data_IF_725106705397
#
_entry.id   IF_725106705397
#
_cell.length_a   1.000
_cell.length_b   1.000
_cell.length_c   1.000
_cell.angle_alpha   90.00
_cell.angle_beta   90.00
_cell.angle_gamma   90.00
#
_symmetry.space_group_name_H-M   'P 1'
#
loop_
_entity.id
_entity.type
_entity.pdbx_description
1 polymer ?
#
# COMPACT_ATOMS: atom_id res chain seq x y z
N UNK A 1 -1.81 -0.36 -50.23
CA UNK A 1 -1.95 -1.22 -49.41
C UNK A 1 -1.43 -2.98 -50.22
N UNK A 2 -0.95 -3.16 -49.61
CA UNK A 2 -0.85 -4.55 -49.39
C UNK A 2 -0.05 -5.03 -48.50
N UNK A 3 -0.07 -6.31 -47.90
CA UNK A 3 1.02 -7.23 -46.99
C UNK A 3 1.76 -6.31 -45.87
N UNK A 4 1.84 -7.01 -44.64
CA UNK A 4 2.15 -8.13 -44.23
C UNK A 4 1.43 -8.82 -42.68
N UNK A 5 1.08 -9.71 -42.62
CA UNK A 5 0.50 -10.45 -41.47
C UNK A 5 1.31 -11.83 -42.00
N UNK A 6 2.02 -13.10 -41.34
CA UNK A 6 2.47 -13.26 -40.37
C UNK A 6 3.72 -13.30 -39.41
N UNK A 7 3.66 -12.91 -38.35
CA UNK A 7 5.31 -13.52 -37.91
C UNK A 7 4.82 -14.78 -36.83
N UNK A 8 3.99 -15.11 -37.09
CA UNK A 8 3.12 -16.46 -36.37
C UNK A 8 3.01 -18.06 -36.57
N UNK A 9 4.41 -17.91 -37.21
CA UNK A 9 4.73 -19.62 -36.88
C UNK A 9 6.25 -19.79 -36.98
N UNK A 10 7.04 -20.01 -36.54
CA UNK A 10 8.17 -20.81 -36.42
C UNK A 10 8.84 -20.49 -35.21
N UNK A 11 8.79 -21.17 -34.33
CA UNK A 11 9.06 -21.89 -32.88
C UNK A 11 8.63 -22.85 -32.02
N UNK A 12 7.70 -23.94 -33.01
CA UNK A 12 7.55 -25.56 -32.57
C UNK A 12 7.90 -26.41 -33.20
N UNK A 13 8.59 -27.06 -32.39
CA UNK A 13 9.53 -28.24 -32.51
C UNK A 13 10.70 -28.38 -31.98
N UNK A 14 11.02 -29.35 -31.36
CA UNK A 14 11.81 -29.85 -29.77
C UNK A 14 11.14 -29.38 -28.82
N UNK A 15 10.34 -30.06 -27.99
CA UNK A 15 11.28 -31.48 -27.64
C UNK A 15 9.91 -32.24 -26.96
N UNK A 16 9.96 -33.31 -27.67
CA UNK A 16 9.37 -34.53 -27.46
C UNK A 16 10.04 -35.30 -26.39
N UNK A 17 9.70 -35.20 -24.69
CA UNK A 17 9.79 -36.32 -24.10
C UNK A 17 8.69 -36.46 -23.19
N UNK A 18 8.60 -38.23 -22.95
CA UNK A 18 6.88 -38.86 -22.18
C UNK A 18 7.07 -38.09 -20.96
N UNK A 19 5.48 -37.41 -20.83
CA UNK A 19 4.98 -37.48 -19.07
C UNK A 19 5.23 -38.91 -18.63
N UNK A 20 5.82 -38.45 -17.26
CA UNK A 20 5.23 -39.94 -16.53
C UNK A 20 4.59 -39.30 -15.57
N UNK A 21 3.11 -39.85 -15.46
CA UNK A 21 2.13 -39.69 -14.77
C UNK A 21 2.58 -39.69 -13.47
N UNK A 22 1.69 -38.15 -12.39
CA UNK A 22 2.62 -38.08 -11.25
C UNK A 22 1.04 -38.53 -10.87
N UNK A 23 1.40 -39.78 -10.25
CA UNK A 23 1.04 -40.61 -9.24
C UNK A 23 1.28 -40.13 -7.96
N UNK A 24 -0.49 -39.69 -7.34
CA UNK A 24 -0.51 -39.22 -5.79
C UNK A 24 -0.10 -39.88 -4.90
N UNK A 25 0.95 -39.68 -4.40
CA UNK A 25 1.98 -40.42 -3.08
C UNK A 25 1.68 -39.07 -1.93
N UNK A 26 0.40 -39.33 -1.44
CA UNK A 26 0.07 -38.81 -0.48
C UNK A 26 0.65 -39.15 0.80
N UNK A 27 1.90 -38.92 1.71
CA UNK A 27 2.45 -39.65 2.28
C UNK A 27 1.78 -39.68 3.57
N UNK A 28 0.58 -40.49 4.34
CA UNK A 28 -0.19 -40.54 5.39
C UNK A 28 0.93 -40.73 6.58
N UNK A 29 1.32 -39.73 7.51
CA UNK A 29 2.19 -39.91 8.55
C UNK A 29 1.52 -40.08 9.63
N UNK A 30 1.56 -41.63 9.16
CA UNK A 30 1.08 -42.35 10.58
C UNK A 30 2.06 -42.00 12.39
N UNK A 31 1.56 -41.79 12.85
CA UNK A 31 2.55 -41.71 14.31
C UNK A 31 2.99 -43.23 14.87
N UNK A 32 4.08 -43.44 14.31
CA UNK A 32 5.24 -44.52 15.30
C UNK A 32 6.08 -44.09 14.81
N UNK A 33 6.70 -43.21 16.12
CA UNK A 33 8.34 -43.92 17.06
C UNK A 33 9.18 -42.98 18.32
N UNK A 34 8.57 -43.59 19.26
CA UNK A 34 8.95 -42.78 20.25
C UNK A 34 10.43 -43.33 21.02
N UNK A 35 10.82 -42.48 20.70
CA UNK A 35 12.31 -41.84 20.70
C UNK A 35 13.46 -42.08 19.80
N UNK A 36 13.43 -40.79 19.07
CA UNK A 36 14.60 -40.41 18.39
C UNK A 36 14.08 -38.88 18.31
N UNK A 37 15.16 -38.16 18.07
CA UNK A 37 15.46 -36.70 17.42
C UNK A 37 14.49 -35.66 17.97
N UNK A 38 14.94 -34.75 19.40
CA UNK A 38 14.89 -33.59 19.44
C UNK A 38 15.70 -32.19 18.31
N UNK A 39 14.69 -32.52 17.17
CA UNK A 39 15.34 -32.03 16.49
C UNK A 39 13.93 -30.75 15.67
N UNK A 40 14.65 -29.62 16.10
CA UNK A 40 13.66 -28.07 15.96
C UNK A 40 14.03 -28.26 14.38
N UNK A 41 12.39 -28.27 14.05
CA UNK A 41 11.60 -27.75 13.05
C UNK A 41 12.18 -26.71 12.51
N UNK A 42 13.43 -26.59 12.04
CA UNK A 42 13.78 -24.56 11.76
C UNK A 42 12.67 -24.49 10.43
N UNK A 43 11.26 -24.07 10.82
CA UNK A 43 10.86 -23.53 9.44
C UNK A 43 11.23 -22.48 8.75
N UNK A 44 11.89 -22.62 7.38
CA UNK A 44 12.67 -21.89 6.86
C UNK A 44 11.11 -20.58 6.23
N UNK A 45 10.10 -21.33 6.75
CA UNK A 45 9.09 -20.00 5.21
C UNK A 45 8.07 -19.79 6.20
N UNK A 46 7.58 -18.49 7.11
CA UNK A 46 6.28 -18.97 7.76
C UNK A 46 5.46 -18.88 7.43
N UNK A 47 5.42 -18.68 5.74
CA UNK A 47 3.92 -19.53 5.04
C UNK A 47 3.66 -20.92 5.35
N UNK A 48 4.95 -21.43 5.50
CA UNK A 48 4.63 -22.52 5.46
C UNK A 48 4.30 -23.20 6.87
N UNK A 49 4.92 -22.47 7.99
CA UNK A 49 4.58 -22.53 9.62
C UNK A 49 2.87 -21.91 9.64
N UNK A 50 2.75 -21.20 8.98
CA UNK A 50 1.02 -21.04 9.02
C UNK A 50 0.54 -22.24 8.70
N UNK A 51 0.64 -22.73 7.38
CA UNK A 51 -0.10 -23.70 6.81
C UNK A 51 -0.50 -25.03 7.94
N UNK A 52 0.77 -25.45 8.58
CA UNK A 52 0.56 -26.39 9.64
C UNK A 52 0.14 -26.40 10.75
N UNK A 53 0.23 -25.14 10.77
CA UNK A 53 -0.78 -24.52 12.73
C UNK A 53 -2.35 -24.54 11.49
N UNK A 54 -2.43 -24.15 10.84
CA UNK A 54 -3.58 -24.29 10.32
C UNK A 54 -4.36 -25.41 10.42
N UNK A 55 -3.35 -26.54 9.69
CA UNK A 55 -4.22 -27.92 9.56
C UNK A 55 -4.46 -28.10 10.67
N UNK A 56 -3.32 -28.14 11.43
CA UNK A 56 -3.82 -28.71 13.35
C UNK A 56 -4.45 -27.82 13.37
N UNK A 57 -4.85 -26.68 13.74
CA UNK A 57 -6.02 -25.86 14.63
C UNK A 57 -6.97 -26.50 14.07
N UNK A 58 -7.53 -26.59 12.52
CA UNK A 58 -9.19 -26.59 11.92
C UNK A 58 -9.16 -28.12 12.56
N UNK A 59 -8.61 -29.22 12.25
CA UNK A 59 -8.63 -30.36 12.27
C UNK A 59 -9.11 -30.79 13.83
N UNK A 60 -8.23 -29.83 14.86
CA UNK A 60 -8.59 -30.27 16.26
C UNK A 60 -10.48 -29.15 16.34
N UNK A 61 -10.41 -28.47 15.60
CA UNK A 61 -11.81 -27.66 16.01
C UNK A 61 -13.14 -28.07 15.54
N UNK A 62 -12.87 -29.17 14.31
CA UNK A 62 -14.16 -30.11 14.18
C UNK A 62 -14.13 -31.10 14.92
N UNK A 63 -13.20 -31.39 15.45
CA UNK A 63 -13.36 -33.15 16.59
C UNK A 63 -14.15 -32.23 17.69
N UNK A 64 -13.76 -30.89 18.34
CA UNK A 64 -14.49 -30.45 19.47
C UNK A 64 -15.25 -29.81 19.17
N UNK A 65 -16.37 -29.53 18.47
CA UNK A 65 -17.94 -28.99 17.98
C UNK A 65 -17.75 -27.57 18.46
N UNK A 66 -16.82 -26.31 18.62
CA UNK A 66 -16.83 -25.39 19.37
C UNK A 66 -17.63 -24.37 18.85
N UNK A 67 -17.87 -23.81 19.41
CA UNK A 67 -19.48 -22.34 19.35
C UNK A 67 -19.05 -21.36 18.50
N UNK A 68 -20.09 -21.02 17.81
CA UNK A 68 -19.56 -19.45 17.10
C UNK A 68 -19.10 -18.45 17.92
N UNK A 69 -18.41 -17.44 17.80
CA UNK A 69 -18.17 -16.50 18.83
C UNK A 69 -17.35 -17.29 19.98
N UNK A 70 -17.03 -18.20 20.02
CA UNK A 70 -16.23 -18.39 21.36
C UNK A 70 -14.36 -18.70 21.27
N UNK A 71 -13.75 -17.72 21.47
CA UNK A 71 -12.43 -17.95 21.34
C UNK A 71 -11.52 -19.33 22.12
N UNK A 72 -10.96 -19.93 21.59
CA UNK A 72 -10.65 -21.50 22.20
C UNK A 72 -9.10 -21.61 21.89
N UNK A 73 -7.95 -22.12 22.59
CA UNK A 73 -7.21 -22.22 22.87
C UNK A 73 -6.70 -23.38 22.02
N UNK A 74 -5.22 -23.41 21.17
CA UNK A 74 -5.54 -24.72 20.43
C UNK A 74 -4.04 -25.08 20.90
N UNK A 75 -4.18 -26.72 22.13
CA UNK A 75 -2.71 -27.02 22.36
C UNK A 75 -1.87 -27.73 21.14
N UNK A 76 -0.91 -26.95 20.73
CA UNK A 76 0.15 -27.38 19.67
C UNK A 76 0.60 -28.55 20.41
N UNK A 77 0.90 -29.33 19.54
CA UNK A 77 2.55 -30.33 19.70
C UNK A 77 4.07 -29.83 20.56
N UNK A 78 4.68 -30.23 21.02
CA UNK A 78 5.71 -30.05 21.73
C UNK A 78 7.06 -29.56 20.64
N UNK A 79 6.71 -29.88 19.81
CA UNK A 79 7.99 -29.29 18.79
C UNK A 79 7.42 -27.65 18.33
N UNK A 80 6.41 -27.38 19.20
CA UNK A 80 5.89 -26.14 18.55
C UNK A 80 6.11 -25.21 19.55
N UNK A 81 6.48 -25.57 20.71
CA UNK A 81 6.74 -24.91 22.08
C UNK A 81 7.16 -23.35 21.86
N UNK A 82 6.41 -21.99 22.64
CA UNK A 82 6.86 -21.02 22.18
C UNK A 82 5.82 -20.51 21.22
N UNK A 83 5.27 -21.25 20.44
CA UNK A 83 3.78 -20.47 19.61
C UNK A 83 2.80 -20.92 20.42
N UNK A 84 1.69 -19.53 20.73
CA UNK A 84 0.39 -19.83 21.05
C UNK A 84 -0.33 -19.43 20.04
N UNK A 85 -1.65 -20.21 20.09
CA UNK A 85 -2.51 -20.02 18.83
C UNK A 85 -3.71 -20.43 19.39
N UNK A 86 -4.79 -19.48 18.84
CA UNK A 86 -6.08 -19.32 19.86
C UNK A 86 -6.81 -19.40 18.48
N UNK A 87 -8.16 -20.14 18.13
CA UNK A 87 -8.98 -20.53 17.36
C UNK A 87 -10.35 -19.75 17.65
N UNK A 88 -11.37 -18.69 16.59
CA UNK A 88 -12.26 -18.59 17.20
C UNK A 88 -13.29 -18.76 15.72
N UNK A 89 -14.27 -18.92 15.95
CA UNK A 89 -15.46 -19.21 14.16
C UNK A 89 -16.58 -17.70 14.64
N UNK A 90 -16.74 -16.86 13.04
CA UNK A 90 -17.50 -16.33 13.35
C UNK A 90 -18.40 -16.35 12.02
N UNK A 91 -20.01 -16.37 12.37
CA UNK A 91 -20.81 -15.99 11.01
C UNK A 91 -20.75 -14.16 9.91
N UNK A 92 -20.18 -14.66 8.62
CA UNK A 92 -19.36 -13.75 8.53
C UNK A 92 -20.39 -12.43 8.13
N UNK A 93 -21.83 -12.16 7.83
CA UNK A 93 -22.52 -11.38 7.98
C UNK A 93 -22.57 -10.42 9.39
N UNK A 94 -22.49 -11.22 10.52
CA UNK A 94 -22.25 -10.58 11.84
C UNK A 94 -21.03 -9.70 11.84
N UNK A 95 -20.10 -10.51 11.58
CA UNK A 95 -18.34 -10.28 11.47
C UNK A 95 -18.64 -8.51 11.18
N UNK A 96 -18.85 -9.16 9.69
CA UNK A 96 -19.04 -7.45 9.13
C UNK A 96 -19.67 -6.50 9.51
N UNK A 97 -20.32 -6.72 10.09
CA UNK A 97 -21.50 -5.79 10.27
C UNK A 97 -21.30 -5.19 12.24
N UNK A 98 -20.44 -5.97 12.83
CA UNK A 98 -20.13 -5.40 14.16
C UNK A 98 -18.68 -5.54 14.60
N UNK A 99 -18.02 -6.07 13.72
CA UNK A 99 -16.38 -6.49 14.16
C UNK A 99 -16.25 -7.47 15.08
N UNK A 100 -14.94 -7.37 15.85
CA UNK A 100 -14.70 -8.48 16.77
C UNK A 100 -13.32 -7.98 17.47
N UNK A 101 -13.61 -8.40 18.98
CA UNK A 101 -12.25 -8.82 19.49
C UNK A 101 -11.69 -9.64 19.49
N UNK A 102 -10.69 -9.80 19.37
CA UNK A 102 -9.57 -11.35 19.27
C UNK A 102 -8.37 -11.00 19.95
N UNK A 103 -7.74 -10.98 21.36
CA UNK A 103 -7.27 -10.89 22.21
C UNK A 103 -6.43 -9.50 21.81
N UNK A 104 -5.67 -9.57 20.81
CA UNK A 104 -4.86 -8.20 21.07
C UNK A 104 -5.14 -7.76 19.46
N UNK A 105 -6.50 -7.87 18.72
CA UNK A 105 -6.54 -7.94 17.61
C UNK A 105 -7.89 -7.05 18.09
N UNK A 106 -8.09 -5.84 17.32
CA UNK A 106 -9.98 -5.07 17.06
C UNK A 106 -9.77 -4.94 15.83
N UNK A 107 -11.12 -5.87 15.59
CA UNK A 107 -11.21 -5.87 13.70
C UNK A 107 -12.62 -5.03 14.20
N UNK A 108 -12.18 -3.68 13.22
CA UNK A 108 -13.63 -2.89 13.17
C UNK A 108 -14.52 -2.77 12.48
N UNK A 109 -15.74 -2.69 12.35
CA UNK A 109 -16.89 -2.46 11.62
C UNK A 109 -16.52 -2.57 9.74
N UNK A 110 -17.91 -2.96 9.17
CA UNK A 110 -17.55 -2.84 7.89
C UNK A 110 -16.71 -3.60 6.92
N UNK A 111 -15.95 -4.46 7.80
CA UNK A 111 -14.28 -5.71 7.42
C UNK A 111 -15.14 -6.32 6.01
N UNK A 112 -14.27 -6.23 4.95
CA UNK A 112 -14.19 -7.00 3.31
C UNK A 112 -14.09 -8.22 3.90
N UNK A 113 -14.68 -9.35 3.59
CA UNK A 113 -14.39 -10.59 3.73
C UNK A 113 -14.89 -11.02 2.53
N UNK A 114 -13.51 -12.10 1.63
CA UNK A 114 -13.63 -12.34 0.54
C UNK A 114 -13.14 -13.76 0.16
N UNK A 115 -13.60 -14.97 -0.11
CA UNK A 115 -14.84 -15.07 -0.03
C UNK A 115 -15.87 -15.04 0.90
N UNK A 116 -16.90 -14.47 1.00
CA UNK A 116 -17.94 -14.55 2.50
C UNK A 116 -18.93 -15.41 2.36
N UNK A 117 -19.11 -16.76 2.49
CA UNK A 117 -19.86 -18.19 2.43
C UNK A 117 -20.20 -17.63 3.25
N UNK A 118 -19.94 -18.55 4.54
CA UNK A 118 -21.13 -18.43 6.25
C UNK A 118 -20.60 -17.85 7.24
N UNK A 119 -19.69 -19.15 7.42
CA UNK A 119 -18.85 -18.72 8.44
C UNK A 119 -17.22 -18.53 8.12
N UNK A 120 -16.53 -17.63 8.85
CA UNK A 120 -14.73 -17.61 8.71
C UNK A 120 -14.37 -17.82 9.95
N UNK A 121 -13.40 -18.92 9.49
CA UNK A 121 -12.31 -18.92 11.11
C UNK A 121 -11.49 -18.31 11.03
N UNK A 122 -10.83 -17.36 12.03
CA UNK A 122 -9.26 -16.95 12.27
C UNK A 122 -9.04 -18.15 13.05
N UNK A 123 -7.28 -17.84 12.98
CA UNK A 123 -6.64 -18.39 13.80
C UNK A 123 -5.84 -17.16 14.17
N UNK A 124 -5.53 -16.72 15.31
CA UNK A 124 -4.73 -15.92 16.16
C UNK A 124 -3.37 -16.40 16.15
N UNK A 125 -2.19 -16.61 16.03
CA UNK A 125 -0.82 -17.01 16.59
C UNK A 125 0.60 -15.95 17.02
N UNK A 126 0.64 -16.07 18.69
CA UNK A 126 1.89 -15.44 18.84
C UNK A 126 2.89 -16.48 18.62
N UNK A 127 3.77 -15.79 17.99
CA UNK A 127 5.25 -16.12 17.78
C UNK A 127 6.30 -16.17 18.70
N UNK A 128 6.74 -16.94 19.55
CA UNK A 128 7.44 -15.84 20.32
C UNK A 128 9.36 -16.13 19.34
N UNK A 129 10.31 -15.55 20.46
CA UNK A 129 11.50 -15.33 19.85
C UNK A 129 11.81 -16.24 19.20
N UNK A 130 11.83 -17.38 19.24
CA UNK A 130 12.73 -18.91 18.39
C UNK A 130 11.82 -18.96 17.22
N UNK A 131 10.59 -18.43 17.44
CA UNK A 131 9.87 -18.77 15.80
C UNK A 131 9.95 -17.23 15.00
N UNK A 132 9.74 -16.28 15.80
CA UNK A 132 9.96 -14.44 15.59
C UNK A 132 11.32 -14.78 14.21
N UNK A 133 12.44 -15.27 14.81
CA UNK A 133 13.63 -15.10 14.31
C UNK A 133 13.68 -15.59 12.27
N UNK A 134 12.30 -16.23 12.21
CA UNK A 134 11.89 -16.23 10.72
C UNK A 134 11.80 -15.62 10.04
N UNK A 135 11.16 -14.08 10.52
CA UNK A 135 11.38 -12.47 10.09
C UNK A 135 12.04 -11.92 10.15
N UNK A 136 13.55 -12.50 10.99
CA UNK A 136 14.81 -11.14 10.64
C UNK A 136 15.42 -11.93 9.49
N UNK A 137 15.92 -13.71 9.34
CA UNK A 137 16.38 -14.27 8.41
C UNK A 137 15.81 -14.20 7.02
N UNK A 138 14.87 -14.00 6.91
CA UNK A 138 14.37 -14.13 5.62
C UNK A 138 13.84 -12.98 4.84
N UNK A 139 14.32 -11.87 5.62
CA UNK A 139 13.44 -10.11 5.42
C UNK A 139 14.62 -9.46 5.55
N UNK A 140 16.13 -9.60 4.97
CA UNK A 140 17.21 -9.07 4.75
C UNK A 140 17.38 -7.80 5.60
N UNK A 141 17.71 -7.96 7.21
CA UNK A 141 17.90 -6.93 7.91
C UNK A 141 16.72 -6.00 8.28
N UNK A 142 15.18 -6.69 8.24
CA UNK A 142 13.80 -5.73 8.18
C UNK A 142 14.12 -4.00 7.92
N UNK A 143 14.96 -3.93 6.67
CA UNK A 143 15.43 -2.67 6.16
C UNK A 143 16.41 -1.83 7.19
N UNK A 144 17.23 -2.37 8.08
CA UNK A 144 17.63 -1.09 8.65
C UNK A 144 17.01 -1.28 10.07
N UNK A 145 16.01 -2.18 10.40
CA UNK A 145 14.78 -2.25 11.56
C UNK A 145 15.56 -3.52 12.71
N UNK A 146 15.13 -3.27 14.17
CA UNK A 146 15.06 -4.48 14.54
C UNK A 146 13.68 -4.46 15.25
N UNK A 147 13.16 -6.26 15.37
CA UNK A 147 12.27 -6.45 15.99
C UNK A 147 12.52 -6.45 17.71
N UNK A 148 11.73 -6.01 18.33
CA UNK A 148 11.64 -5.82 19.43
C UNK A 148 10.00 -6.60 20.53
N UNK A 149 9.42 -7.28 19.94
CA UNK A 149 8.49 -7.92 20.44
C UNK A 149 8.24 -9.11 19.63
N UNK A 150 7.56 -10.09 20.12
CA UNK A 150 6.95 -11.52 19.28
C UNK A 150 6.16 -10.55 18.63
N UNK A 151 6.38 -11.77 17.38
CA UNK A 151 5.32 -11.69 16.21
C UNK A 151 4.27 -12.28 16.35
N UNK A 152 3.04 -11.47 15.77
CA UNK A 152 1.44 -11.71 16.23
C UNK A 152 1.21 -11.87 14.58
N UNK A 153 0.18 -13.29 14.62
CA UNK A 153 -0.46 -13.27 13.75
C UNK A 153 -1.94 -13.47 13.28
N UNK A 154 -2.59 -13.07 12.37
CA UNK A 154 -4.05 -13.04 12.68
C UNK A 154 -4.18 -13.40 10.98
N UNK A 155 -4.81 -14.83 10.93
CA UNK A 155 -5.03 -15.34 9.52
C UNK A 155 -6.56 -15.58 9.70
N UNK A 156 -7.17 -15.22 8.46
CA UNK A 156 -8.40 -16.32 8.29
C UNK A 156 -8.90 -17.40 7.06
N UNK A 157 -9.95 -18.24 7.54
CA UNK A 157 -9.64 -19.24 6.70
C UNK A 157 -11.31 -19.84 6.81
N UNK A 158 -12.03 -20.49 5.46
CA UNK A 158 -13.40 -20.88 5.43
C UNK A 158 -14.05 -21.62 6.23
N UNK A 159 -14.79 -21.27 7.04
CA UNK A 159 -15.53 -22.54 8.50
C UNK A 159 -17.26 -22.69 8.33
N UNK A 160 -17.58 -23.14 6.89
CA UNK A 160 -19.13 -23.18 6.96
C UNK A 160 -19.20 -24.55 6.03
N UNK A 161 -20.34 -24.49 6.28
CA UNK A 161 -21.09 -26.05 6.52
C UNK A 161 -20.86 -26.74 5.27
N UNK A 162 -20.36 -26.65 3.56
CA UNK A 162 -19.28 -26.42 2.52
C UNK A 162 -18.20 -27.24 2.60
N UNK A 163 -17.47 -26.84 4.24
CA UNK A 163 -16.43 -27.83 4.67
C UNK A 163 -16.70 -29.05 5.07
N UNK A 164 -18.01 -29.30 5.86
CA UNK A 164 -18.41 -30.46 6.51
C UNK A 164 -18.81 -31.27 5.52
N UNK A 165 -19.31 -30.92 4.37
CA UNK A 165 -19.38 -32.11 3.19
C UNK A 165 -18.83 -32.49 2.35
N UNK A 166 -17.59 -32.16 2.01
CA UNK A 166 -16.53 -32.49 1.38
C UNK A 166 -15.77 -33.98 2.27
N UNK A 167 -15.29 -34.78 1.37
CA UNK A 167 -14.71 -35.72 1.91
C UNK A 167 -13.15 -35.53 2.53
N UNK A 168 -12.99 -34.22 1.89
CA UNK A 168 -11.54 -33.85 2.61
C UNK A 168 -11.64 -32.32 2.53
N UNK A 169 -12.21 -31.33 3.24
CA UNK A 169 -12.31 -30.22 3.29
C UNK A 169 -10.92 -29.53 3.42
N UNK A 170 -10.26 -29.06 2.85
CA UNK A 170 -9.21 -28.34 2.93
C UNK A 170 -9.67 -27.11 3.37
N UNK A 171 -9.18 -25.79 4.66
CA UNK A 171 -9.17 -24.70 4.61
C UNK A 171 -8.40 -23.96 3.80
N UNK A 172 -9.27 -22.96 3.06
CA UNK A 172 -8.50 -21.88 1.76
C UNK A 172 -8.58 -20.98 2.78
N UNK A 173 -7.38 -20.12 2.29
CA UNK A 173 -7.74 -19.06 3.11
C UNK A 173 -8.49 -17.91 2.83
N UNK A 174 -9.43 -16.82 3.44
CA UNK A 174 -10.21 -16.10 3.28
C UNK A 174 -9.66 -14.37 3.44
N UNK A 175 -9.57 -13.85 2.25
CA UNK A 175 -9.06 -12.64 2.38
C UNK A 175 -10.06 -11.56 3.20
N UNK A 176 -9.27 -11.07 4.66
CA UNK A 176 -10.22 -10.01 5.14
C UNK A 176 -9.46 -8.45 5.40
N UNK A 177 -10.15 -7.30 4.82
CA UNK A 177 -9.99 -6.19 4.55
C UNK A 177 -10.42 -4.95 4.88
N UNK A 178 -9.84 -4.51 5.93
CA UNK A 178 -10.62 -3.08 6.38
C UNK A 178 -11.04 -2.51 5.26
N UNK A 179 -12.53 -1.78 5.78
CA UNK A 179 -13.26 -0.90 5.10
C UNK A 179 -13.34 0.26 5.50
N UNK A 180 -12.54 1.22 5.25
CA UNK A 180 -12.89 2.50 6.61
C UNK A 180 -11.95 2.19 7.56
N UNK A 181 -12.46 1.63 8.59
CA UNK A 181 -11.74 1.58 9.75
C UNK A 181 -11.12 0.31 9.98
N UNK A 182 -9.62 0.48 10.37
CA UNK A 182 -8.58 -0.08 10.35
C UNK A 182 -8.50 -1.34 11.26
N UNK A 183 -8.26 -2.41 11.19
CA UNK A 183 -7.91 -3.40 12.20
C UNK A 183 -6.89 -3.16 13.50
N UNK A 184 -7.02 -2.55 14.43
CA UNK A 184 -6.01 -2.10 15.43
C UNK A 184 -5.35 -3.30 16.22
N UNK A 185 -4.24 -3.33 16.72
CA UNK A 185 -3.10 -4.58 17.22
C UNK A 185 -2.58 -3.73 18.23
N UNK A 186 -3.55 -3.82 19.52
CA UNK A 186 -2.51 -4.06 20.66
C UNK A 186 -1.53 -4.25 21.50
N UNK A 187 -0.14 -4.22 21.32
CA UNK A 187 0.68 -4.96 21.94
C UNK A 187 0.73 -4.92 23.27
N UNK A 188 0.19 -3.87 24.45
CA UNK A 188 0.21 -3.37 25.71
C UNK A 188 0.43 -4.37 26.19
N UNK A 189 -0.59 -5.54 26.52
CA UNK A 189 -0.36 -6.23 27.09
C UNK A 189 0.74 -7.83 26.87
N UNK A 190 1.47 -7.83 25.92
CA UNK A 190 2.27 -8.96 25.19
C UNK A 190 3.31 -8.12 25.85
N UNK A 191 4.04 -6.94 25.74
CA UNK A 191 4.71 -6.18 26.44
C UNK A 191 4.73 -6.19 27.56
N UNK A 192 3.92 -6.28 28.70
CA UNK A 192 3.70 -6.10 29.95
C UNK A 192 4.15 -7.65 30.21
N UNK A 193 3.36 -8.56 29.78
CA UNK A 193 3.72 -9.91 30.73
C UNK A 193 4.63 -10.52 30.34
N UNK A 194 5.33 -10.15 29.67
CA UNK A 194 6.87 -10.86 29.25
C UNK A 194 7.67 -9.69 29.25
N UNK A 195 8.07 -9.22 30.27
CA UNK A 195 8.98 -7.51 30.41
C UNK A 195 10.71 -8.16 29.70
N UNK A 196 11.02 -9.28 29.76
CA UNK A 196 12.63 -9.98 29.34
C UNK A 196 12.37 -9.64 27.99
N UNK A 197 11.56 -9.51 27.56
CA UNK A 197 11.24 -9.43 25.99
C UNK A 197 11.83 -8.24 25.08
N UNK A 198 11.65 -6.99 25.97
CA UNK A 198 12.13 -5.98 25.39
C UNK A 198 13.13 -5.49 26.56
N UNK A 199 14.00 -6.50 27.13
CA UNK A 199 15.21 -6.03 27.87
C UNK A 199 16.43 -6.00 27.30
N UNK A 200 16.42 -6.31 26.08
CA UNK A 200 17.78 -6.56 25.33
C UNK A 200 18.07 -5.31 24.67
N UNK A 201 17.00 -4.84 24.47
CA UNK A 201 16.85 -3.12 24.30
C UNK A 201 16.80 -2.32 24.99
N UNK A 202 17.36 -1.49 25.51
CA UNK A 202 17.25 -0.36 26.54
C UNK A 202 16.32 0.65 25.12
N UNK A 203 14.69 0.09 24.97
CA UNK A 203 13.65 0.68 24.40
C UNK A 203 13.61 2.44 25.13
N UNK A 204 14.19 2.45 26.47
CA UNK A 204 13.87 3.85 27.32
C UNK A 204 13.95 5.25 26.15
N UNK A 205 13.48 5.68 25.72
CA UNK A 205 13.96 6.75 24.95
C UNK A 205 14.14 6.83 22.89
N UNK A 206 13.43 5.45 22.85
CA UNK A 206 13.24 4.78 21.27
C UNK A 206 12.07 4.77 21.08
N UNK A 207 12.33 5.14 19.79
CA UNK A 207 11.22 5.15 18.75
C UNK A 207 10.67 3.87 18.03
N UNK A 208 9.46 3.43 18.30
CA UNK A 208 8.83 1.82 18.15
C UNK A 208 7.92 2.59 16.59
N UNK A 209 7.93 1.79 16.07
CA UNK A 209 7.49 1.02 14.93
C UNK A 209 6.63 0.07 13.97
N UNK A 210 5.72 -0.33 13.81
CA UNK A 210 4.70 -1.00 13.38
C UNK A 210 5.62 -1.88 12.25
N UNK A 211 5.96 -2.92 12.17
CA UNK A 211 6.33 -4.03 10.96
C UNK A 211 5.44 -5.20 10.73
N UNK A 212 4.58 -4.61 9.33
CA UNK A 212 3.86 -5.31 9.04
C UNK A 212 4.23 -6.29 7.78
N UNK A 213 4.30 -7.64 8.03
CA UNK A 213 4.77 -8.78 7.24
C UNK A 213 3.33 -9.20 5.49
N UNK A 214 3.81 -8.49 4.95
CA UNK A 214 2.90 -9.80 3.88
C UNK A 214 3.12 -11.14 3.22
N UNK A 215 2.17 -11.76 3.02
CA UNK A 215 2.17 -12.95 2.56
C UNK A 215 3.57 -13.73 1.61
N UNK A 216 3.84 -12.56 0.89
CA UNK A 216 5.10 -12.56 -0.18
C UNK A 216 6.24 -12.29 0.62
N UNK A 217 6.31 -12.10 1.53
CA UNK A 217 7.39 -11.93 2.81
C UNK A 217 7.93 -10.29 2.41
N UNK A 218 7.27 -9.00 2.02
CA UNK A 218 7.76 -7.77 2.31
C UNK A 218 7.00 -7.35 3.33
N UNK A 219 7.98 -6.92 4.03
CA UNK A 219 7.98 -5.48 4.99
C UNK A 219 7.75 -4.46 5.12
N UNK A 220 6.79 -4.16 5.41
CA UNK A 220 6.00 -2.69 5.48
C UNK A 220 6.29 -2.03 7.05
N UNK A 221 7.05 -1.08 6.81
CA UNK A 221 6.86 -0.08 8.19
C UNK A 221 6.06 1.22 8.73
N UNK A 222 5.59 1.36 9.20
CA UNK A 222 4.52 2.27 9.70
C UNK A 222 4.87 3.14 11.20
N UNK A 223 4.36 4.18 11.59
CA UNK A 223 4.31 4.61 12.29
C UNK A 223 3.56 3.89 13.75
N UNK A 224 3.73 3.54 14.68
CA UNK A 224 2.21 3.50 16.00
C UNK A 224 0.92 4.84 15.94
N UNK A 225 0.37 4.49 15.66
CA UNK A 225 -0.93 5.19 15.93
C UNK A 225 -1.46 5.74 17.77
N UNK A 226 -0.77 4.98 18.65
CA UNK A 226 -0.52 5.23 20.11
C UNK A 226 0.26 4.27 20.61
N UNK A 227 0.50 4.44 21.61
CA UNK A 227 1.48 3.78 21.94
C UNK A 227 1.44 1.99 22.40
N UNK A 228 2.39 1.40 21.67
CA UNK A 228 2.33 -0.21 21.52
C UNK A 228 0.74 -0.29 20.88
N UNK A 229 0.80 0.70 20.02
CA UNK A 229 -1.01 0.12 19.02
C UNK A 229 -0.60 0.42 17.48
N UNK A 230 -0.65 -0.87 16.84
CA UNK A 230 -0.63 -0.36 15.39
C UNK A 230 -2.36 -0.88 14.38
N UNK A 231 -2.02 -0.13 13.34
CA UNK A 231 -3.31 -0.20 12.16
C UNK A 231 -2.73 -1.26 11.37
N UNK A 232 -3.33 -1.74 10.96
CA UNK A 232 -3.34 -2.61 9.36
C UNK A 232 -4.82 -2.35 8.82
N UNK A 233 -4.68 -2.82 7.51
CA UNK A 233 -5.81 -3.19 6.75
C UNK A 233 -5.75 -4.14 6.20
N UNK A 234 -5.08 -4.87 6.73
CA UNK A 234 -5.16 -6.73 6.01
C UNK A 234 -4.61 -7.36 7.05
N UNK A 235 -5.62 -8.87 6.98
CA UNK A 235 -4.75 -10.26 7.75
C UNK A 235 -3.53 -10.37 7.52
N UNK A 236 -2.69 -10.95 8.27
CA UNK A 236 -1.46 -11.11 8.05
C UNK A 236 -0.57 -11.18 9.53
N UNK A 237 0.83 -11.28 9.46
CA UNK A 237 1.87 -11.18 10.71
C UNK A 237 2.20 -9.64 11.09
N UNK A 238 2.06 -9.21 12.47
CA UNK A 238 2.71 -8.10 12.78
C UNK A 238 3.43 -7.69 13.94
N UNK A 239 4.29 -6.71 13.94
CA UNK A 239 5.64 -6.74 15.47
C UNK A 239 6.14 -5.75 15.04
N UNK A 240 6.74 -4.97 16.67
CA UNK A 240 6.99 -3.82 16.61
C UNK A 240 8.67 -4.14 16.85
N UNK A 241 9.05 -2.72 15.56
CA UNK A 241 10.62 -2.84 15.37
C UNK A 241 11.02 -1.32 16.19
N UNK A 242 12.28 -1.42 15.89
CA UNK A 242 13.16 0.10 16.48
C UNK A 242 13.97 0.13 15.11
N UNK A 243 14.44 1.17 15.14
CA UNK A 243 15.64 1.80 14.09
C UNK A 243 16.96 0.73 14.68
N UNK A 244 17.85 1.02 14.10
CA UNK A 244 19.00 0.16 14.30
C UNK A 244 19.83 0.94 15.12
N UNK A 245 20.21 2.05 14.18
CA UNK A 245 20.70 3.63 14.36
C UNK A 245 20.85 3.94 15.75
N UNK A 246 19.23 3.95 16.27
CA UNK A 246 18.66 4.28 17.45
C UNK A 246 19.35 3.29 18.72
N UNK A 247 20.49 2.29 18.22
CA UNK A 247 21.11 1.04 19.10
C UNK A 247 22.44 1.60 19.48
N UNK A 248 23.16 2.58 18.99
CA UNK A 248 24.03 2.86 18.71
C UNK A 248 24.35 4.08 19.53
N UNK A 249 23.10 5.12 19.60
CA UNK A 249 23.20 6.08 20.02
C UNK A 249 23.38 6.07 21.83
N UNK A 250 23.88 5.56 22.65
CA UNK A 250 24.09 5.86 24.26
C UNK A 250 23.45 7.20 25.08
N UNK A 251 22.57 6.60 25.67
CA UNK A 251 21.84 7.66 26.38
C UNK A 251 22.44 8.53 27.12
N UNK A 252 22.24 9.90 26.82
CA UNK A 252 22.86 10.71 27.78
C UNK A 252 21.47 11.27 28.51
N UNK A 253 21.99 10.98 29.84
CA UNK A 253 20.90 11.91 30.26
C UNK A 253 20.79 12.91 30.55
N UNK A 254 19.51 13.56 30.71
CA UNK A 254 19.01 14.79 30.53
C UNK A 254 19.61 15.50 29.60
N UNK A 255 18.65 16.23 28.86
CA UNK A 255 17.96 17.89 29.03
C UNK A 255 16.77 17.67 28.20
N UNK A 256 15.62 18.11 28.86
CA UNK A 256 14.14 18.13 28.11
C UNK A 256 14.93 18.99 26.73
N UNK A 257 14.97 18.86 25.20
CA UNK A 257 14.69 19.48 24.42
C UNK A 257 14.44 19.37 22.78
N UNK A 258 12.99 19.79 23.05
CA UNK A 258 12.39 20.42 21.62
C UNK A 258 13.54 19.35 20.62
N UNK A 259 12.09 18.59 19.65
CA UNK A 259 12.30 18.63 18.05
C UNK A 259 13.03 18.80 17.26
N UNK A 260 14.21 19.75 17.00
CA UNK A 260 14.97 20.56 15.99
C UNK A 260 16.00 19.34 15.35
N UNK A 261 15.63 19.15 14.76
CA UNK A 261 16.30 18.56 13.31
C UNK A 261 18.09 18.73 13.20
N UNK A 262 18.61 18.52 13.74
CA UNK A 262 19.99 18.52 13.25
C UNK A 262 20.51 17.93 12.04
N UNK A 263 20.15 18.58 11.03
CA UNK A 263 20.44 18.68 9.69
C UNK A 263 22.04 18.78 10.39
N UNK A 264 22.85 18.15 9.98
CA UNK A 264 24.22 18.51 10.16
C UNK A 264 25.50 19.32 9.67
N UNK A 265 25.72 20.75 10.71
CA UNK A 265 25.94 22.03 10.02
C UNK A 265 26.81 21.81 9.29
N UNK A 266 27.66 21.09 8.82
CA UNK A 266 28.41 20.67 7.15
C UNK A 266 27.64 20.39 6.28
N UNK A 267 26.91 19.81 6.19
CA UNK A 267 25.90 19.36 5.25
C UNK A 267 24.95 20.64 4.46
N UNK A 268 25.11 21.41 5.28
CA UNK A 268 23.97 22.67 4.80
C UNK A 268 25.15 23.61 4.58
N UNK A 269 26.80 23.83 4.61
CA UNK A 269 27.54 24.78 3.95
C UNK A 269 27.58 24.61 2.68
N UNK A 270 27.52 22.89 2.45
CA UNK A 270 27.59 22.92 1.46
C UNK A 270 26.57 22.71 -0.22
N UNK A 271 25.82 22.72 0.32
CA UNK A 271 24.39 22.61 -0.19
C UNK A 271 23.44 23.81 -0.26
N UNK A 272 24.06 24.88 0.53
CA UNK A 272 23.41 26.23 -0.07
C UNK A 272 23.62 27.21 -0.50
N UNK A 273 24.85 27.10 -1.62
CA UNK A 273 25.80 27.34 -2.26
C UNK A 273 25.08 27.67 -3.97
N UNK A 274 24.41 26.45 -3.97
CA UNK A 274 23.81 26.04 -4.85
C UNK A 274 22.37 26.23 -5.16
N UNK A 275 21.56 26.76 -4.51
CA UNK A 275 19.99 26.94 -3.87
C UNK A 275 20.00 28.27 -3.84
N UNK A 276 20.98 28.60 -3.61
CA UNK A 276 21.06 30.70 -3.52
C UNK A 276 21.22 30.91 -4.54
N UNK A 277 22.32 30.53 -5.72
CA UNK A 277 22.54 31.11 -7.10
C UNK A 277 21.30 30.83 -7.93
N UNK A 278 20.78 29.76 -7.57
CA UNK A 278 19.52 29.52 -8.60
C UNK A 278 18.20 30.43 -8.31
N UNK A 279 18.13 30.35 -6.81
CA UNK A 279 16.98 31.24 -6.51
C UNK A 279 17.14 32.64 -6.71
N UNK A 280 18.38 33.64 -7.09
CA UNK A 280 18.81 34.34 -6.97
C UNK A 280 18.29 35.03 -8.26
N UNK A 281 18.86 33.76 -9.19
CA UNK A 281 19.06 34.28 -11.01
C UNK A 281 17.73 34.09 -11.65
N UNK A 282 16.58 33.06 -10.85
CA UNK A 282 14.90 32.83 -11.31
C UNK A 282 14.73 34.30 -10.65
N UNK A 283 15.08 34.87 -9.49
CA UNK A 283 14.24 36.42 -9.21
C UNK A 283 14.80 37.50 -9.99
N UNK A 284 16.11 37.20 -10.33
CA UNK A 284 16.75 38.02 -11.35
C UNK A 284 16.00 38.48 -12.95
N UNK A 285 15.66 36.99 -13.42
CA UNK A 285 14.94 36.61 -14.94
C UNK A 285 13.55 37.59 -14.43
N UNK A 286 12.81 37.46 -13.09
CA UNK A 286 11.41 37.39 -12.94
C UNK A 286 11.22 39.01 -12.76
N UNK A 287 11.93 39.92 -12.04
CA UNK A 287 12.50 41.16 -12.22
C UNK A 287 12.71 41.30 -13.94
N UNK A 288 13.45 41.75 -14.64
CA UNK A 288 13.51 41.83 -15.87
C UNK A 288 12.05 41.50 -17.00
N UNK A 289 11.70 40.11 -16.85
CA UNK A 289 10.49 40.19 -17.66
C UNK A 289 9.27 40.83 -16.99
N UNK A 290 9.16 41.41 -15.93
CA UNK A 290 8.50 42.67 -14.93
C UNK A 290 8.84 43.95 -15.87
N UNK A 291 10.21 44.56 -15.65
CA UNK A 291 10.40 45.77 -16.31
C UNK A 291 10.56 45.82 -17.77
N UNK A 292 10.45 44.81 -18.43
CA UNK A 292 10.07 44.79 -20.08
C UNK A 292 8.65 44.85 -20.30
N UNK A 293 7.86 43.97 -19.06
CA UNK A 293 6.20 44.05 -19.68
C UNK A 293 5.54 45.85 -18.83
N UNK A 294 6.04 45.84 -18.04
CA UNK A 294 5.67 47.53 -17.51
C UNK A 294 5.97 48.28 -18.52
N UNK A 295 7.42 48.18 -19.23
CA UNK A 295 7.80 49.17 -20.47
C UNK A 295 7.17 49.16 -21.57
N UNK A 296 6.56 47.78 -21.91
CA UNK A 296 5.94 47.28 -23.26
C UNK A 296 4.42 47.90 -23.00
N UNK A 297 3.74 47.45 -21.76
CA UNK A 297 2.52 47.92 -20.99
C UNK A 297 2.20 50.07 -21.71
N UNK A 298 3.10 50.29 -21.02
CA UNK A 298 2.98 52.22 -21.55
C UNK A 298 3.10 52.12 -22.32
N UNK A 299 3.80 51.56 -23.41
CA UNK A 299 4.13 52.10 -25.35
C UNK A 299 2.86 51.82 -25.59
N UNK A 300 2.15 50.18 -25.28
CA UNK A 300 0.59 49.48 -25.59
C UNK A 300 -0.64 50.86 -25.60
N UNK A 301 -0.45 51.31 -24.10
CA UNK A 301 -1.63 52.28 -23.84
C UNK A 301 -1.43 53.73 -24.95
N UNK A 302 -0.21 53.92 -24.95
CA UNK A 302 0.02 55.11 -25.91
C UNK A 302 -0.83 55.00 -27.29
N UNK A 303 -0.35 53.91 -27.70
CA UNK A 303 -0.60 53.39 -28.95
C UNK A 303 -2.54 52.84 -29.32
N UNK A 304 -2.84 52.51 -28.32
CA UNK A 304 -4.34 52.29 -28.26
C UNK A 304 -4.84 53.47 -28.24
N UNK A 305 -4.63 54.47 -27.12
CA UNK A 305 -5.21 55.76 -27.29
C UNK A 305 -4.80 56.61 -28.93
N UNK A 306 -3.82 56.54 -29.45
CA UNK A 306 -3.74 57.00 -31.18
C UNK A 306 -4.85 56.51 -31.81
N UNK A 307 -4.34 55.14 -31.94
CA UNK A 307 -5.43 54.64 -32.74
C UNK A 307 -6.75 55.15 -32.25
N UNK A 308 -7.77 55.33 -30.94
CA UNK A 308 -8.86 55.63 -30.92
C UNK A 308 -9.07 57.04 -31.31
N UNK A 309 -7.99 58.17 -31.78
CA UNK A 309 -7.99 59.47 -32.16
C UNK A 309 -7.95 59.64 -33.46
N UNK A 310 -7.49 58.53 -34.20
CA UNK A 310 -7.34 58.48 -35.69
C UNK A 310 -8.33 57.63 -36.58
N UNK A 311 -9.42 57.04 -35.72
CA UNK A 311 -10.61 56.87 -36.82
C UNK A 311 -11.88 56.74 -35.85
N UNK A 312 -12.55 57.58 -35.55
CA UNK A 312 -13.77 57.84 -35.15
C UNK A 312 -15.00 57.07 -36.17
N UNK A 313 -14.88 55.70 -35.48
CA UNK A 313 -16.09 54.44 -36.13
C UNK A 313 -17.43 55.01 -35.31
N UNK A 314 -18.18 55.63 -36.23
CA UNK A 314 -19.40 56.10 -35.86
C UNK A 314 -20.48 54.88 -35.90
N UNK A 315 -20.61 54.74 -34.08
CA UNK A 315 -21.19 53.73 -33.57
C UNK A 315 -22.72 53.98 -33.01
N UNK A 316 -23.86 53.31 -33.68
CA UNK A 316 -25.11 53.73 -33.60
C UNK A 316 -25.40 52.94 -32.58
N UNK A 317 -26.85 53.13 -31.56
CA UNK A 317 -27.42 52.42 -30.98
C UNK A 317 -28.69 51.81 -31.77
N UNK A 318 -28.87 50.40 -31.60
CA UNK A 318 -29.54 49.71 -32.37
C UNK A 318 -30.31 49.08 -31.37
N UNK A 319 -31.22 49.83 -30.82
CA UNK A 319 -32.10 49.28 -29.27
C UNK A 319 -30.94 49.02 -28.13
N UNK A 320 -30.75 48.11 -27.16
CA UNK A 320 -30.38 48.14 -25.90
C UNK A 320 -28.55 48.29 -26.41
N UNK A 321 -28.81 47.47 -27.34
CA UNK A 321 -27.17 47.45 -27.85
C UNK A 321 -25.81 48.19 -29.40
N UNK A 322 -24.91 48.31 -28.22
CA UNK A 322 -23.96 49.76 -29.60
C UNK A 322 -23.60 48.70 -29.98
N UNK A 323 -23.80 48.58 -31.90
CA UNK A 323 -22.91 48.21 -33.09
C UNK A 323 -22.28 49.08 -33.36
N UNK A 324 -21.35 48.90 -34.44
CA UNK A 324 -20.21 49.58 -35.46
C UNK A 324 -21.35 49.50 -36.75
N UNK A 325 -21.56 50.92 -37.15
CA UNK A 325 -21.98 50.85 -38.52
C UNK A 325 -20.89 51.51 -39.43
N UNK A 326 -21.32 50.86 -40.28
CA UNK A 326 -20.06 50.72 -41.75
C UNK A 326 -20.28 51.66 -42.62
N UNK A 327 -19.98 52.72 -43.56
CA UNK A 327 -20.37 54.01 -44.04
C UNK A 327 -21.52 53.49 -45.04
N UNK A 328 -22.35 54.15 -45.80
CA UNK A 328 -22.95 53.69 -46.98
C UNK A 328 -22.68 53.67 -48.20
N UNK A 329 -21.82 52.82 -48.55
CA UNK A 329 -21.11 52.75 -50.23
C UNK A 329 -22.40 52.22 -50.73
N UNK A 330 -22.89 53.72 -51.92
CA UNK A 330 -23.54 53.42 -52.98
C UNK A 330 -22.99 53.00 -54.76
N UNK A 331 -23.31 52.16 -54.66
CA UNK A 331 -22.57 51.83 -56.11
C UNK A 331 -23.56 51.99 -57.41
N UNK A 332 -23.13 53.05 -58.28
CA UNK A 332 -23.68 53.49 -59.42
C UNK A 332 -23.65 52.24 -60.38
N UNK A 333 -24.65 52.09 -61.42
CA UNK A 333 -24.75 51.11 -62.19
C UNK A 333 -24.01 51.47 -63.47
N UNK A 334 -22.99 50.87 -63.94
CA UNK A 334 -22.64 51.37 -65.19
C UNK A 334 -23.10 50.26 -66.10
N UNK A 335 -23.85 50.59 -67.32
CA UNK A 335 -24.16 50.03 -68.35
C UNK A 335 -23.06 49.47 -69.46
N UNK A 336 -23.47 48.16 -69.84
CA UNK A 336 -22.51 47.94 -71.22
C UNK A 336 -22.32 48.38 -71.97
N UNK A 337 -20.93 49.15 -72.96
CA UNK A 337 -20.89 49.40 -73.99
C UNK A 337 -20.50 48.23 -75.11
N UNK A 338 -21.17 47.58 -75.95
CA UNK A 338 -20.75 46.73 -77.12
C UNK A 338 -19.23 47.46 -78.10
N UNK A 339 -18.31 46.90 -77.62
CA UNK A 339 -17.27 46.66 -78.61
C UNK A 339 -17.13 45.25 -79.67
N UNK A 340 -17.60 45.96 -80.81
CA UNK A 340 -17.45 45.75 -82.14
C UNK A 340 -15.83 44.77 -82.55
N UNK A 341 -15.59 43.51 -82.87
CA UNK A 341 -14.78 42.71 -83.32
C UNK A 341 -13.72 43.82 -84.54
N UNK A 342 -12.65 44.07 -84.73
CA UNK A 342 -12.03 44.31 -86.12
C UNK A 342 -11.94 43.05 -86.78
N UNK A 343 -12.91 43.01 -87.85
CA UNK A 343 -12.70 42.31 -89.09
C UNK A 343 -11.65 42.64 -90.13
N UNK A 344 -11.63 41.58 -91.06
CA UNK A 344 -10.90 41.99 -92.40
C UNK A 344 -9.30 42.17 -92.38
N UNK A 345 -8.50 41.27 -93.23
CA UNK A 345 -8.85 40.55 -93.93
C UNK A 345 -7.06 40.13 -94.70
N UNK A 346 -6.61 39.49 -95.81
CA UNK A 346 -6.98 38.52 -96.41
C UNK A 346 -6.29 36.87 -96.79
#
# INVERSE_FOLDING_TARGET
MDSVFPLFLMLLFLISSPFPSLSSEIQKFTATDDRAAKKNIGFRSPRLLDLVIRDYAVNLFEQMNYRTGELNNVPLPTNFSGIEVDIVKFRCGSLRRYGAKIKEFNLGKNLMINPCVERVIFIRQLLEYNFSDIYYDNYYNLQGYRLVTPVLGLLAYNGGDDIQNSSNPSPFEVRVMADGDPIKVDFTNVTRYNPKIVRDVNVQGKMLYCANFDKQGNVTITSMVAPNVCHINNQGHIGLVIETNQLTSRPTQGRSEEYTRRVSRWKVALGSSIGAGIGAFLLGLLFVAMFIKAKTRSKLEELVRRAYEEEALEVSMVGHVRAPIAPPTRTVPIIEHHYRPPRQNF
#
